data_IF_843671341021
#
_entry.id   IF_843671341021
#
_cell.length_a   1.000
_cell.length_b   1.000
_cell.length_c   1.000
_cell.angle_alpha   90.00
_cell.angle_beta   90.00
_cell.angle_gamma   90.00
#
_symmetry.space_group_name_H-M   'P 1'
#
loop_
_entity.id
_entity.type
_entity.pdbx_description
1 polymer ?
#
# COMPACT_ATOMS: atom_id res chain seq x y z
N UNK A 1 6.43 -1.66 17.36
CA UNK A 1 6.90 -0.42 16.24
C UNK A 1 6.00 -0.33 15.17
N UNK A 2 6.29 0.85 14.96
CA UNK A 2 5.14 1.21 13.66
C UNK A 2 5.98 0.77 12.23
N UNK A 3 5.09 0.11 11.86
CA UNK A 3 5.69 -0.19 10.54
C UNK A 3 5.22 0.97 10.13
N UNK A 4 6.16 1.49 9.18
CA UNK A 4 5.94 2.77 7.88
C UNK A 4 5.44 2.16 6.98
N UNK A 5 4.34 2.45 6.63
CA UNK A 5 3.43 1.98 5.41
C UNK A 5 3.93 2.07 4.76
N UNK A 6 4.75 1.23 3.71
CA UNK A 6 5.61 1.47 2.71
C UNK A 6 5.15 2.16 1.47
N UNK A 7 3.90 2.09 1.55
CA UNK A 7 2.88 3.31 0.27
C UNK A 7 2.81 4.68 0.44
N UNK A 8 2.74 5.18 1.44
CA UNK A 8 3.55 6.60 1.73
C UNK A 8 4.54 7.25 2.73
N UNK A 9 5.09 8.49 2.51
CA UNK A 9 5.83 8.50 3.35
C UNK A 9 5.42 9.29 4.73
N UNK A 10 6.32 9.41 5.70
CA UNK A 10 6.16 10.08 6.96
C UNK A 10 5.38 11.14 6.76
N UNK A 11 4.37 11.30 7.03
CA UNK A 11 3.08 12.77 7.46
C UNK A 11 2.06 12.51 6.78
N UNK A 12 1.63 11.25 5.86
CA UNK A 12 0.26 10.93 5.58
C UNK A 12 -0.53 10.84 6.55
N UNK A 13 -1.71 10.87 6.42
CA UNK A 13 -2.92 10.57 7.39
C UNK A 13 -4.35 9.73 6.68
N UNK A 14 -4.30 9.16 6.91
CA UNK A 14 -5.28 8.27 6.53
C UNK A 14 -7.02 9.23 6.45
N UNK A 15 -7.59 9.20 5.57
CA UNK A 15 -9.17 9.97 5.57
C UNK A 15 -9.93 8.83 5.22
N UNK A 16 -10.04 8.25 4.20
CA UNK A 16 -11.32 7.41 4.27
C UNK A 16 -11.71 6.22 5.25
N UNK A 17 -12.91 6.72 5.53
CA UNK A 17 -13.34 5.97 6.76
C UNK A 17 -13.75 4.22 6.02
N UNK A 18 -14.22 4.10 5.09
CA UNK A 18 -14.07 2.88 4.49
C UNK A 18 -13.02 2.35 3.92
N UNK A 19 -11.76 2.43 3.95
CA UNK A 19 -10.85 2.07 3.22
C UNK A 19 -10.77 0.12 3.82
N UNK A 20 -10.85 -0.58 2.82
CA UNK A 20 -10.77 -1.97 3.02
C UNK A 20 -9.78 -2.43 2.21
N UNK A 21 -8.40 -2.27 2.17
CA UNK A 21 -7.44 -2.75 1.82
C UNK A 21 -7.47 -4.09 0.80
N UNK A 22 -8.02 -5.22 2.47
CA UNK A 22 -8.17 -6.98 1.90
C UNK A 22 -9.39 -7.48 1.06
N UNK A 23 -10.37 -6.03 0.98
CA UNK A 23 -11.56 -6.13 0.02
C UNK A 23 -12.42 -7.61 0.46
N UNK A 24 -12.15 -7.56 2.06
CA UNK A 24 -13.45 -8.62 2.78
C UNK A 24 -14.34 -7.85 2.99
N UNK A 25 -15.17 -6.63 2.65
CA UNK A 25 -16.32 -5.88 2.99
C UNK A 25 -16.06 -5.47 4.65
N UNK A 26 -15.01 -5.86 5.36
CA UNK A 26 -14.99 -4.74 6.69
C UNK A 26 -13.43 -3.63 6.32
N UNK A 27 -14.10 -2.30 6.63
CA UNK A 27 -13.19 -1.55 6.58
C UNK A 27 -12.09 -1.64 7.74
N UNK A 28 -11.00 -1.28 7.41
CA UNK A 28 -9.32 -1.65 8.17
C UNK A 28 -9.54 -1.33 9.35
N UNK A 29 -9.96 -0.30 9.90
CA UNK A 29 -9.89 0.29 10.87
C UNK A 29 -10.91 -0.26 12.05
N UNK A 30 -11.96 -1.37 11.83
CA UNK A 30 -12.57 -1.65 12.14
C UNK A 30 -11.84 -3.26 12.41
N UNK A 31 -11.33 -4.31 11.13
CA UNK A 31 -10.57 -5.48 10.93
C UNK A 31 -9.91 -5.65 11.46
N UNK A 32 -9.81 -7.29 12.12
CA UNK A 32 -9.00 -7.96 12.96
C UNK A 32 -8.10 -9.15 11.75
N UNK A 33 -8.77 -8.49 10.86
CA UNK A 33 -7.59 -10.11 9.99
C UNK A 33 -7.20 -8.97 9.10
N UNK A 34 -5.87 -8.53 8.91
CA UNK A 34 -4.90 -7.95 7.86
C UNK A 34 -4.38 -8.66 7.06
N UNK A 35 -4.44 -8.80 5.82
CA UNK A 35 -3.82 -9.73 4.54
C UNK A 35 -3.35 -8.85 3.55
N UNK A 36 -2.60 -8.01 3.30
CA UNK A 36 -1.97 -6.45 2.51
C UNK A 36 -1.53 -7.44 1.11
N UNK A 37 -1.08 -8.59 1.02
CA UNK A 37 -0.21 -9.54 0.31
C UNK A 37 -1.87 -10.07 -0.85
N UNK A 38 -2.37 -10.40 0.10
CA UNK A 38 -4.34 -10.64 -0.52
C UNK A 38 -3.80 -12.41 -1.01
N UNK A 39 -3.10 -13.17 -0.03
CA UNK A 39 -2.80 -14.25 0.07
C UNK A 39 -3.79 -15.40 0.86
N UNK A 40 -4.27 -14.73 1.40
CA UNK A 40 -5.59 -15.34 2.38
C UNK A 40 -5.12 -15.46 3.16
N UNK A 41 -4.28 -15.18 4.18
CA UNK A 41 -3.43 -15.93 5.33
C UNK A 41 -3.33 -14.13 6.08
N UNK A 42 -4.05 -14.23 7.31
CA UNK A 42 -3.86 -13.10 8.44
C UNK A 42 -1.88 -12.54 8.79
N UNK A 43 -1.22 -11.12 7.79
CA UNK A 43 -0.35 -10.72 8.46
C UNK A 43 0.19 -11.36 9.82
N UNK A 44 -0.72 -10.93 10.94
CA UNK A 44 0.30 -11.55 12.00
C UNK A 44 0.38 -12.81 12.27
N UNK A 45 0.22 -13.47 11.29
CA UNK A 45 0.73 -14.81 11.35
C UNK A 45 1.76 -15.13 10.36
N UNK A 46 1.98 -14.02 9.53
CA UNK A 46 2.85 -14.01 8.38
C UNK A 46 4.38 -13.66 8.98
N UNK A 47 5.75 -14.36 8.70
CA UNK A 47 7.08 -13.94 8.90
C UNK A 47 7.44 -12.54 7.55
N UNK A 48 7.01 -12.99 6.60
CA UNK A 48 7.26 -12.16 5.35
C UNK A 48 5.59 -11.83 4.35
N UNK A 49 5.52 -11.09 3.48
CA UNK A 49 5.08 -10.38 3.11
C UNK A 49 5.27 -10.54 1.44
N UNK A 50 4.55 -11.01 0.42
CA UNK A 50 5.54 -10.69 -1.25
C UNK A 50 3.80 -9.74 -1.96
N UNK A 51 4.10 -8.64 -1.29
CA UNK A 51 2.99 -7.88 -1.84
C UNK A 51 3.10 -7.24 -3.50
N UNK A 52 4.25 -7.35 -3.94
CA UNK A 52 4.21 -7.26 -5.56
C UNK A 52 4.04 -8.73 -5.99
N UNK A 53 3.77 -10.04 -5.40
CA UNK A 53 3.49 -11.34 -6.03
C UNK A 53 4.29 -12.17 -6.81
N UNK A 54 5.52 -11.47 -6.71
CA UNK A 54 6.71 -12.21 -7.59
C UNK A 54 7.34 -13.69 -7.12
N UNK A 55 6.56 -13.85 -5.78
CA UNK A 55 7.21 -15.08 -4.87
C UNK A 55 8.80 -14.63 -3.89
N UNK A 56 8.79 -13.55 -3.68
CA UNK A 56 10.23 -13.41 -3.01
C UNK A 56 9.52 -12.56 -1.90
N UNK A 57 10.23 -12.47 -0.90
CA UNK A 57 9.99 -12.12 0.62
C UNK A 57 10.34 -10.44 0.30
N UNK A 58 9.51 -9.35 0.24
CA UNK A 58 9.44 -8.20 0.22
C UNK A 58 11.49 -7.60 1.00
N UNK A 59 11.08 -7.97 2.06
CA UNK A 59 12.46 -7.41 2.96
C UNK A 59 13.50 -7.98 2.08
N UNK A 60 13.75 -8.73 1.35
CA UNK A 60 15.00 -9.27 0.37
C UNK A 60 14.83 -9.24 -0.80
N UNK A 61 13.91 -8.41 -1.46
CA UNK A 61 13.69 -8.19 -2.62
C UNK A 61 14.17 -7.35 -3.62
N UNK A 62 15.20 -7.07 -3.98
CA UNK A 62 16.44 -6.67 -5.10
C UNK A 62 15.45 -5.94 -6.20
N UNK A 63 13.97 -6.94 -6.48
CA UNK A 63 13.42 -6.34 -7.95
C UNK A 63 11.76 -6.12 -7.38
N UNK A 64 11.49 -5.70 -5.54
CA UNK A 64 10.33 -4.77 -5.59
C UNK A 64 10.17 -4.02 -6.37
N UNK A 65 8.77 -4.16 -7.08
CA UNK A 65 7.91 -3.12 -8.33
C UNK A 65 6.64 -3.28 -7.91
N UNK A 66 5.93 -2.72 -7.07
CA UNK A 66 4.60 -3.02 -7.01
C UNK A 66 3.84 -2.41 -7.20
N UNK A 67 3.74 -1.58 -8.40
CA UNK A 67 3.24 -1.10 -9.07
C UNK A 67 3.21 -1.56 -10.99
N UNK A 68 4.17 -2.66 -11.02
CA UNK A 68 4.43 -3.84 -12.28
C UNK A 68 4.85 -3.20 -13.02
N UNK A 69 5.86 -1.79 -13.05
CA UNK A 69 6.24 -0.86 -14.12
C UNK A 69 7.61 -1.41 -14.31
N UNK A 70 7.95 -2.42 -14.30
CA UNK A 70 9.35 -3.17 -14.31
C UNK A 70 10.95 -2.23 -14.17
N UNK A 71 10.35 -0.98 -13.26
CA UNK A 71 11.39 -0.44 -12.58
C UNK A 71 10.91 -0.78 -10.97
N UNK A 72 12.40 -1.33 -10.13
CA UNK A 72 12.18 -1.41 -8.89
C UNK A 72 11.76 -0.20 -7.95
N UNK A 73 11.40 -0.20 -7.05
CA UNK A 73 10.69 0.69 -6.26
C UNK A 73 11.49 1.48 -5.85
N UNK A 74 13.00 0.87 -5.66
CA UNK A 74 13.96 1.32 -4.56
C UNK A 74 14.74 2.11 -5.29
N UNK A 75 14.83 1.90 -6.79
CA UNK A 75 15.04 3.34 -7.86
C UNK A 75 14.60 3.97 -8.71
N UNK A 76 13.42 4.00 -8.38
CA UNK A 76 12.13 4.68 -9.38
C UNK A 76 12.19 5.97 -8.80
N UNK A 77 12.18 7.26 -9.09
CA UNK A 77 12.09 8.44 -8.51
C UNK A 77 10.81 8.64 -8.49
N UNK A 78 10.11 8.57 -9.28
CA UNK A 78 8.21 8.88 -8.93
C UNK A 78 7.67 7.65 -8.87
N UNK A 79 7.17 6.79 -7.75
CA UNK A 79 6.58 5.62 -7.56
C UNK A 79 5.28 6.50 -8.06
N UNK A 80 4.02 5.55 -8.80
CA UNK A 80 2.59 5.90 -8.94
C UNK A 80 1.91 4.59 -9.16
N UNK A 81 1.92 4.17 -7.47
CA UNK A 81 1.08 2.45 -7.06
C UNK A 81 0.01 2.25 -7.70
N UNK A 82 -1.03 3.36 -7.68
CA UNK A 82 -2.49 3.55 -8.16
C UNK A 82 -2.38 3.44 -9.95
N UNK A 83 -1.68 4.15 -10.26
CA UNK A 83 -1.35 3.98 -12.11
C UNK A 83 -2.21 4.96 -12.31
N UNK A 84 -2.25 6.09 -11.38
CA UNK A 84 -3.22 7.36 -12.33
C UNK A 84 -2.74 8.24 -12.98
N UNK A 85 -1.21 8.06 -13.22
CA UNK A 85 -0.05 9.15 -13.56
C UNK A 85 0.41 10.30 -13.13
N UNK A 86 0.28 10.40 -11.29
CA UNK A 86 0.49 11.43 -10.67
C UNK A 86 1.23 10.62 -9.72
N UNK A 87 2.44 10.77 -9.55
CA UNK A 87 3.83 10.44 -8.42
C UNK A 87 2.72 10.63 -7.31
N UNK A 88 3.18 9.30 -6.26
CA UNK A 88 2.78 8.71 -5.02
C UNK A 88 3.19 10.74 -4.12
N UNK A 89 4.13 11.08 -4.36
CA UNK A 89 4.74 12.31 -3.35
C UNK A 89 4.07 13.31 -3.87
N UNK A 90 3.06 13.54 -5.08
CA UNK A 90 2.53 14.75 -5.56
C UNK A 90 1.17 14.64 -5.47
N UNK A 91 0.41 12.98 -5.33
CA UNK A 91 -0.58 12.41 -5.25
C UNK A 91 -1.56 12.41 -3.97
N UNK A 92 -2.59 13.30 -4.08
CA UNK A 92 -3.70 13.96 -3.10
C UNK A 92 -4.69 13.53 -3.17
N UNK A 93 -5.20 12.10 -4.27
CA UNK A 93 -6.17 11.36 -4.53
C UNK A 93 -6.24 9.96 -4.42
N UNK A 94 -4.90 9.41 -3.85
CA UNK A 94 -4.81 7.53 -4.14
C UNK A 94 -6.10 7.13 -3.64
N UNK A 95 -5.94 6.24 -4.32
CA UNK A 95 -7.59 5.13 -3.99
C UNK A 95 -6.77 4.22 -4.46
N UNK A 96 -6.50 2.95 -3.39
CA UNK A 96 -5.80 1.87 -3.30
C UNK A 96 -6.80 0.37 -3.29
N UNK A 97 -7.97 0.98 -2.96
CA UNK A 97 -8.79 0.06 -2.63
C UNK A 97 -9.64 -0.03 -3.98
N UNK A 98 -9.51 1.08 -4.52
CA UNK A 98 -10.57 1.46 -5.97
C UNK A 98 -12.34 1.65 -5.48
N UNK A 99 -12.47 2.23 -4.34
CA UNK A 99 -13.71 2.83 -3.64
C UNK A 99 -14.62 3.65 -3.96
N UNK A 100 -13.57 4.40 -4.96
CA UNK A 100 -13.53 6.21 -5.40
C UNK A 100 -13.37 7.19 -3.79
N UNK A 101 -13.04 6.99 -2.64
CA UNK A 101 -12.98 7.42 -2.10
C UNK A 101 -11.02 7.77 -2.12
N UNK A 102 -10.55 9.17 -1.39
CA UNK A 102 -9.54 9.12 -1.56
C UNK A 102 -9.16 8.91 -0.27
N UNK A 103 -8.15 7.58 -0.37
CA UNK A 103 -7.53 6.97 1.00
C UNK A 103 -7.11 8.22 2.59
N UNK A 104 -6.67 9.17 1.70
CA UNK A 104 -6.03 10.10 2.96
C UNK A 104 -4.96 11.28 2.28
N UNK A 105 -4.52 11.86 2.79
CA UNK A 105 -3.81 12.66 2.48
C UNK A 105 -2.42 13.52 3.30
N UNK A 106 -1.23 14.49 2.51
CA UNK A 106 -0.69 14.89 3.36
C UNK A 106 -0.54 16.16 4.04
N UNK A 107 -0.49 15.69 5.28
CA UNK A 107 -0.67 17.39 6.24
C UNK A 107 0.45 18.59 5.93
N UNK A 108 0.06 19.40 4.95
CA UNK A 108 0.95 20.44 5.01
C UNK A 108 1.12 21.27 6.28
N UNK A 109 1.66 21.51 6.75
CA UNK A 109 1.99 22.22 7.83
C UNK A 109 3.04 23.05 7.96
#
# INVERSE_FOLDING_TARGET
>A
MAFQNPFRPDGWTQTDPFMDMNQNNIPDNQDLFVDRDLNGRDDSNQVTLDLDKNNVDDRNDPLFDINHNQIPDQTEISLDIDNDNIPDEHDLHVDLDGNGINDGSVDIF
#
